data_IF_173499760542
#
_entry.id   IF_173499760542
#
_cell.length_a   1.000
_cell.length_b   1.000
_cell.length_c   1.000
_cell.angle_alpha   90.00
_cell.angle_beta   90.00
_cell.angle_gamma   90.00
#
_symmetry.space_group_name_H-M   'P 1'
#
loop_
_entity.id
_entity.type
_entity.pdbx_description
1 polymer ?
#
# COMPACT_ATOMS: atom_id res chain seq x y z
N UNK A 1 13.97 9.02 14.42
CA UNK A 1 13.24 10.03 13.69
C UNK A 1 12.31 10.84 14.34
N UNK A 2 12.38 12.18 13.97
CA UNK A 2 11.90 13.00 14.19
C UNK A 2 10.20 12.59 14.55
N UNK A 3 8.96 12.64 15.35
CA UNK A 3 8.01 11.93 15.81
C UNK A 3 6.90 13.11 15.67
N UNK A 4 7.71 14.47 15.51
CA UNK A 4 6.96 15.83 15.26
C UNK A 4 6.95 16.46 13.48
N UNK A 5 7.81 15.57 13.21
CA UNK A 5 7.79 16.01 11.79
C UNK A 5 6.26 15.46 10.81
N UNK A 6 5.88 15.62 10.14
CA UNK A 6 4.74 15.90 9.63
C UNK A 6 5.06 14.29 8.41
N UNK A 7 6.31 13.94 8.31
CA UNK A 7 6.16 12.84 7.50
C UNK A 7 5.62 11.71 8.46
N UNK A 8 6.32 11.71 9.73
CA UNK A 8 6.26 10.94 10.61
C UNK A 8 4.54 10.21 10.93
N UNK A 9 3.40 11.36 10.68
CA UNK A 9 2.29 11.04 11.14
C UNK A 9 1.66 10.41 9.32
N UNK A 10 2.20 10.65 8.77
CA UNK A 10 1.90 10.21 7.49
C UNK A 10 2.17 8.58 6.97
N UNK A 11 3.65 8.43 7.55
CA UNK A 11 3.77 7.16 8.16
C UNK A 11 3.07 6.26 8.84
N UNK A 12 2.82 7.02 9.78
CA UNK A 12 1.69 6.17 10.71
C UNK A 12 0.54 6.06 10.30
N UNK A 13 -0.42 6.62 9.43
CA UNK A 13 -1.36 6.73 8.54
C UNK A 13 -1.16 5.51 7.63
N UNK A 14 -0.31 5.58 6.72
CA UNK A 14 0.30 4.46 5.72
C UNK A 14 0.33 2.88 6.62
N UNK A 15 0.68 3.25 7.84
CA UNK A 15 1.35 1.35 8.39
C UNK A 15 -0.39 1.15 8.69
N UNK A 16 -1.33 1.58 9.07
CA UNK A 16 -2.95 1.25 9.55
C UNK A 16 -3.17 1.50 8.45
N UNK A 17 -2.84 1.73 7.34
CA UNK A 17 -3.95 1.24 5.98
C UNK A 17 -3.11 0.06 5.20
N UNK A 18 -2.32 -0.56 5.39
CA UNK A 18 -1.75 -1.12 4.80
C UNK A 18 -2.00 -2.94 4.91
N UNK A 19 -2.85 -2.81 6.23
CA UNK A 19 -3.66 -3.98 6.49
C UNK A 19 -4.88 -4.30 5.48
N UNK A 20 -5.52 -3.30 5.37
CA UNK A 20 -6.26 -3.26 4.06
C UNK A 20 -6.22 -3.37 2.60
N UNK A 21 -4.84 -2.96 2.43
CA UNK A 21 -4.33 -2.90 0.76
C UNK A 21 -4.44 -4.45 0.86
N UNK A 22 -3.54 -5.37 2.04
CA UNK A 22 -2.99 -6.81 2.35
C UNK A 22 -4.34 -7.33 1.80
N UNK A 23 -5.71 -7.10 2.53
CA UNK A 23 -6.55 -8.02 2.20
C UNK A 23 -7.47 -7.95 0.49
N UNK A 24 -6.71 -7.38 -0.26
CA UNK A 24 -7.04 -7.69 -2.06
C UNK A 24 -5.85 -8.13 -2.30
N UNK A 25 -5.73 -9.63 -2.12
CA UNK A 25 -5.02 -11.02 -2.80
C UNK A 25 -4.41 -10.45 -4.33
N UNK A 26 -5.22 -9.75 -5.37
CA UNK A 26 -4.97 -9.22 -6.58
C UNK A 26 -3.62 -8.74 -6.80
N UNK A 27 -2.97 -7.78 -5.13
CA UNK A 27 -1.77 -6.85 -5.00
C UNK A 27 -0.71 -7.56 -4.45
N UNK A 28 0.45 -7.11 -4.93
CA UNK A 28 1.79 -7.78 -3.56
C UNK A 28 2.41 -5.65 -3.42
N UNK A 29 2.70 -5.79 -1.82
CA UNK A 29 3.33 -4.63 -1.82
C UNK A 29 4.90 -4.58 -2.50
N UNK A 30 5.28 -3.54 -2.75
CA UNK A 30 6.88 -3.24 -3.56
C UNK A 30 7.54 -2.01 -3.24
N UNK A 31 8.48 -2.10 -3.96
CA UNK A 31 9.16 -0.77 -3.85
C UNK A 31 9.91 -0.25 -2.53
N UNK A 32 10.19 0.84 -2.55
CA UNK A 32 10.66 1.39 -0.86
C UNK A 32 10.43 0.80 0.38
N UNK A 33 9.10 1.38 0.40
CA UNK A 33 7.72 0.97 1.55
C UNK A 33 8.46 -0.80 2.22
N UNK A 34 8.14 -1.57 1.65
CA UNK A 34 7.99 -2.74 1.42
C UNK A 34 9.38 -3.05 2.24
N UNK A 35 10.38 -2.71 1.33
CA UNK A 35 11.91 -2.68 1.50
C UNK A 35 12.19 -2.52 2.98
N UNK A 36 11.81 -1.58 3.94
CA UNK A 36 11.82 -0.55 4.55
C UNK A 36 11.08 -1.06 5.68
N UNK A 37 9.99 -1.48 5.46
CA UNK A 37 9.14 -2.54 6.83
C UNK A 37 9.23 -3.50 7.17
N UNK A 38 9.43 -4.49 6.02
CA UNK A 38 9.69 -5.80 5.80
C UNK A 38 11.19 -6.36 6.04
N UNK A 39 12.00 -5.75 5.38
CA UNK A 39 13.66 -6.19 5.06
C UNK A 39 14.60 -5.74 5.71
N UNK A 40 14.07 -4.22 5.96
CA UNK A 40 15.47 -3.74 6.68
C UNK A 40 14.77 -3.18 7.93
N UNK A 41 15.27 -2.66 9.27
CA UNK A 41 14.92 -2.51 10.40
C UNK A 41 14.17 -0.97 10.49
N UNK A 42 13.77 -0.87 9.62
CA UNK A 42 13.06 0.79 9.51
C UNK A 42 14.07 1.84 9.53
N UNK A 43 15.23 1.96 8.98
CA UNK A 43 16.18 2.73 8.71
C UNK A 43 15.79 4.26 8.49
N UNK A 44 14.78 4.58 7.79
CA UNK A 44 14.36 5.75 7.14
C UNK A 44 12.56 5.53 6.80
N UNK A 45 12.05 7.04 7.14
CA UNK A 45 10.50 7.20 6.98
C UNK A 45 10.68 6.75 5.33
N UNK A 46 8.94 6.38 5.09
CA UNK A 46 8.73 6.16 3.64
C UNK A 46 6.78 6.49 3.50
N UNK A 47 6.81 7.09 2.49
CA UNK A 47 5.33 7.66 2.86
C UNK A 47 4.44 6.99 1.50
N UNK A 48 5.05 6.19 0.77
CA UNK A 48 4.18 5.96 -0.45
C UNK A 48 3.66 4.23 -0.45
N UNK A 49 2.83 3.82 -0.69
CA UNK A 49 2.30 2.31 -1.20
C UNK A 49 2.58 2.31 -2.67
N UNK A 50 3.40 0.90 -2.77
CA UNK A 50 3.40 0.97 -4.00
C UNK A 50 3.03 -0.62 -4.19
N UNK A 51 1.74 -0.72 -5.47
CA UNK A 51 0.80 -2.27 -4.91
C UNK A 51 1.61 -2.75 -6.55
N UNK A 52 1.46 -4.12 -7.08
CA UNK A 52 1.94 -4.55 -8.13
C UNK A 52 0.66 -5.44 -8.55
N UNK A 53 -0.33 -5.50 -9.38
CA UNK A 53 -1.49 -6.38 -9.77
C UNK A 53 -0.50 -7.42 -10.13
N UNK A 54 -0.98 -8.58 -9.64
CA UNK A 54 -0.57 -10.10 -10.16
C UNK A 54 -0.96 -10.85 -11.15
N UNK A 55 -2.34 -10.62 -11.18
CA UNK A 55 -3.11 -11.50 -12.33
C UNK A 55 -2.70 -10.95 -13.47
N UNK A 56 -2.18 -12.32 -14.45
CA UNK A 56 -1.85 -11.94 -16.00
C UNK A 56 -3.13 -11.99 -17.03
N UNK A 57 -3.70 -10.71 -17.22
CA UNK A 57 -4.53 -10.18 -17.73
C UNK A 57 -4.97 -9.74 -19.20
N UNK A 58 -5.43 -9.60 -20.14
CA UNK A 58 -6.03 -8.11 -21.04
C UNK A 58 -6.05 -7.20 -20.51
N UNK A 59 -4.92 -6.24 -20.52
CA UNK A 59 -4.79 -4.74 -20.04
C UNK A 59 -6.48 -4.30 -19.90
N UNK A 60 -7.32 -4.30 -20.19
CA UNK A 60 -8.52 -3.80 -20.44
C UNK A 60 -9.45 -4.14 -18.97
N UNK A 61 -9.03 -5.70 -19.09
CA UNK A 61 -9.54 -6.42 -17.74
C UNK A 61 -9.13 -6.27 -16.45
N UNK A 62 -7.51 -6.41 -16.30
CA UNK A 62 -6.78 -6.23 -15.65
C UNK A 62 -6.78 -4.45 -15.12
N UNK A 63 -7.02 -3.81 -15.79
CA UNK A 63 -7.34 -1.91 -15.56
C UNK A 63 -8.76 -1.84 -14.55
N UNK A 64 -9.50 -2.42 -15.29
CA UNK A 64 -11.07 -2.66 -14.17
C UNK A 64 -11.09 -3.47 -12.88
N UNK A 65 -10.28 -4.69 -12.82
CA UNK A 65 -10.24 -5.17 -11.94
C UNK A 65 -8.98 -4.47 -10.74
N UNK A 66 -8.48 -3.95 -11.19
CA UNK A 66 -7.45 -3.32 -10.36
C UNK A 66 -8.29 -1.66 -9.75
N UNK A 67 -9.07 -1.49 -10.59
CA UNK A 67 -9.98 -0.11 -10.37
C UNK A 67 -10.68 -0.40 -9.03
N UNK A 68 -11.70 -1.85 -9.38
CA UNK A 68 -12.96 -2.32 -8.36
C UNK A 68 -11.96 -2.67 -6.74
N UNK A 69 -10.82 -3.36 -7.02
CA UNK A 69 -9.71 -3.54 -6.02
C UNK A 69 -9.24 -2.31 -4.82
N UNK A 70 -9.46 -1.39 -5.86
CA UNK A 70 -8.53 -0.22 -5.22
C UNK A 70 -10.15 0.36 -4.48
N UNK A 71 -11.28 0.69 -5.19
CA UNK A 71 -12.30 1.01 -4.90
C UNK A 71 -13.07 -0.05 -3.61
N UNK A 72 -12.66 -1.26 -3.40
CA UNK A 72 -12.66 -1.94 -2.11
C UNK A 72 -12.12 -1.51 -0.92
N UNK A 73 -10.98 -1.51 -1.33
CA UNK A 73 -9.59 -0.84 -0.23
C UNK A 73 -10.27 0.48 0.27
N UNK A 74 -10.35 1.65 -0.87
CA UNK A 74 -11.02 2.95 -0.30
C UNK A 74 -11.88 2.89 0.89
N UNK A 75 -13.39 1.87 0.12
CA UNK A 75 -14.57 1.99 0.93
C UNK A 75 -13.83 1.44 2.65
N UNK A 76 -13.35 0.19 2.50
CA UNK A 76 -13.03 -0.21 4.29
C UNK A 76 -11.93 0.59 4.84
N UNK A 77 -11.25 1.69 4.29
CA UNK A 77 -10.80 2.78 5.14
C UNK A 77 -11.35 3.71 5.21
N UNK A 78 -12.74 4.10 4.65
CA UNK A 78 -13.59 5.01 5.27
C UNK A 78 -14.83 4.71 6.45
N UNK A 79 -15.20 3.12 6.51
CA UNK A 79 -15.57 2.80 7.35
C UNK A 79 -14.94 2.66 9.10
#
# INVERSE_FOLDING_TARGET
MDRNSPYYKQVALLIRCLPFAAEETCFALKGGTAINLFVNDFPRLSVDIDLVYLPLEPRKEALQNMHAALARIAERLNN
#
